data_IF_673477982207
#
_entry.id   IF_673477982207
#
_cell.length_a   1.000
_cell.length_b   1.000
_cell.length_c   1.000
_cell.angle_alpha   90.00
_cell.angle_beta   90.00
_cell.angle_gamma   90.00
#
_symmetry.space_group_name_H-M   'P 1'
#
loop_
_entity.id
_entity.type
_entity.pdbx_description
1 polymer ?
#
# COMPACT_ATOMS: atom_id res chain seq x y z
N UNK A 1 -1.86 -8.29 17.60
CA UNK A 1 -3.23 -7.94 17.54
C UNK A 1 -3.41 -6.54 18.17
N UNK A 2 -4.02 -5.76 17.28
CA UNK A 2 -4.77 -4.10 18.06
C UNK A 2 -6.34 -4.34 18.36
N UNK A 3 -6.19 -4.82 20.04
CA UNK A 3 -7.67 -4.69 20.60
C UNK A 3 -8.60 -5.88 20.13
N UNK A 4 -7.58 -6.91 19.79
CA UNK A 4 -8.00 -7.95 19.38
C UNK A 4 -8.34 -8.04 17.67
N UNK A 5 -7.65 -7.34 17.44
CA UNK A 5 -7.47 -7.32 15.54
C UNK A 5 -6.67 -8.07 14.77
N UNK A 6 -6.29 -8.55 13.86
CA UNK A 6 -5.39 -8.99 12.97
C UNK A 6 -4.83 -7.36 12.50
N UNK A 7 -3.30 -7.30 12.16
CA UNK A 7 -2.72 -6.76 11.43
C UNK A 7 -2.21 -7.49 10.39
N UNK A 8 -2.43 -7.44 8.73
CA UNK A 8 -1.83 -8.42 7.81
C UNK A 8 -1.54 -7.22 6.57
N UNK A 9 -0.10 -7.41 6.24
CA UNK A 9 1.23 -7.13 5.70
C UNK A 9 0.75 -7.94 3.96
N UNK A 10 0.17 -7.77 3.15
CA UNK A 10 0.21 -8.37 2.13
C UNK A 10 1.30 -7.25 1.09
N UNK A 11 2.22 -8.25 0.01
CA UNK A 11 3.04 -7.77 -0.79
C UNK A 11 4.47 -7.50 0.32
N UNK A 12 4.42 -7.89 1.47
CA UNK A 12 5.36 -7.54 2.67
C UNK A 12 6.93 -6.97 2.07
N UNK A 13 7.39 -7.63 1.29
CA UNK A 13 8.91 -7.44 0.76
C UNK A 13 9.58 -7.75 2.26
N UNK A 14 11.27 -6.95 2.11
CA UNK A 14 11.90 -7.33 3.33
C UNK A 14 10.92 -6.25 5.23
N UNK A 15 10.14 -5.75 4.88
CA UNK A 15 9.22 -5.47 6.00
C UNK A 15 9.08 -4.12 6.62
N UNK A 16 9.46 -3.10 4.88
CA UNK A 16 9.93 -1.48 5.71
C UNK A 16 8.20 -1.30 6.23
N UNK A 17 6.93 -1.74 5.41
CA UNK A 17 5.42 -1.29 5.55
C UNK A 17 5.45 -1.69 7.21
N UNK A 18 5.80 -3.35 7.31
CA UNK A 18 5.61 -3.64 8.47
C UNK A 18 6.39 -3.07 9.49
N UNK A 19 7.64 -2.57 9.85
CA UNK A 19 8.28 -1.28 10.51
C UNK A 19 7.71 -0.61 10.61
N UNK A 20 6.96 0.29 9.67
CA UNK A 20 6.31 1.70 9.43
C UNK A 20 5.18 1.66 10.47
N UNK A 21 4.19 0.48 10.12
CA UNK A 21 3.10 -0.26 11.05
C UNK A 21 3.44 -0.05 12.46
N UNK A 22 4.77 -0.94 12.59
CA UNK A 22 5.13 -1.40 13.93
C UNK A 22 5.51 0.32 14.76
N UNK A 23 6.01 1.07 14.25
CA UNK A 23 6.38 3.11 14.89
C UNK A 23 5.50 3.35 15.24
N UNK A 24 4.43 3.24 14.20
CA UNK A 24 3.19 4.12 13.96
C UNK A 24 1.98 3.53 15.33
N UNK A 25 1.65 2.48 15.88
CA UNK A 25 1.02 1.27 16.62
C UNK A 25 1.43 1.02 17.74
N UNK A 26 2.64 0.82 17.99
CA UNK A 26 3.43 0.11 18.85
C UNK A 26 3.42 -1.59 18.90
N UNK A 27 2.75 -2.25 17.95
CA UNK A 27 2.19 -2.91 17.50
C UNK A 27 2.57 -3.87 16.30
N UNK A 28 3.38 -5.30 16.56
CA UNK A 28 3.99 -6.29 15.34
C UNK A 28 2.68 -6.41 14.71
N UNK A 29 2.95 -6.52 13.38
CA UNK A 29 2.53 -6.90 12.35
C UNK A 29 2.12 -8.82 12.69
N UNK A 30 0.61 -9.47 12.39
CA UNK A 30 0.81 -10.64 12.69
C UNK A 30 1.01 -11.23 11.69
N UNK A 31 0.38 -11.35 10.41
CA UNK A 31 1.09 -11.88 9.18
C UNK A 31 1.50 -10.65 8.02
N UNK A 32 2.15 -11.61 7.33
CA UNK A 32 3.04 -11.13 6.18
C UNK A 32 3.18 -12.13 4.98
N UNK A 33 2.28 -11.58 3.73
CA UNK A 33 2.65 -12.60 2.58
C UNK A 33 3.45 -11.85 1.79
N UNK A 34 4.26 -13.02 1.17
CA UNK A 34 4.96 -12.73 0.05
C UNK A 34 5.84 -14.16 -0.55
N UNK A 35 5.76 -14.07 -2.08
CA UNK A 35 6.35 -15.03 -2.41
C UNK A 35 7.87 -15.40 -3.00
N UNK A 36 8.51 -14.11 -2.67
CA UNK A 36 9.98 -14.34 -2.99
C UNK A 36 10.47 -14.58 -1.20
N UNK A 37 11.23 -15.85 -1.46
CA UNK A 37 12.12 -16.59 0.06
C UNK A 37 12.97 -15.80 0.55
N UNK A 38 13.28 -14.41 0.18
CA UNK A 38 14.68 -13.73 0.41
C UNK A 38 14.04 -12.87 1.05
N UNK A 39 13.42 -12.39 0.49
CA UNK A 39 12.08 -10.87 1.20
C UNK A 39 11.50 -11.53 2.31
N UNK A 40 10.93 -12.70 2.58
CA UNK A 40 10.36 -13.28 3.64
C UNK A 40 11.96 -14.07 4.63
N UNK A 41 12.92 -14.34 4.17
CA UNK A 41 13.87 -14.37 4.89
C UNK A 41 14.50 -13.29 5.73
N UNK A 42 14.43 -12.21 4.76
CA UNK A 42 14.88 -10.62 5.90
C UNK A 42 13.64 -10.30 6.31
N UNK A 43 12.44 -10.28 6.26
CA UNK A 43 11.30 -9.99 7.15
C UNK A 43 11.35 -10.60 8.21
N UNK A 44 11.12 -12.18 8.17
CA UNK A 44 11.53 -12.79 9.57
C UNK A 44 13.08 -12.49 10.77
N UNK A 45 13.51 -11.85 9.57
CA UNK A 45 14.65 -11.48 10.77
C UNK A 45 14.51 -9.86 11.80
N UNK A 46 14.03 -9.19 11.15
CA UNK A 46 13.18 -8.32 11.50
C UNK A 46 11.82 -7.62 11.78
N UNK A 47 11.03 -8.93 12.15
CA UNK A 47 9.64 -8.83 12.45
C UNK A 47 9.00 -10.38 13.07
N UNK A 48 10.54 -10.98 13.86
CA UNK A 48 10.24 -12.54 14.65
C UNK A 48 8.57 -13.14 14.81
N UNK A 49 8.11 -12.67 15.49
CA UNK A 49 6.64 -12.25 15.99
C UNK A 49 5.68 -12.52 14.99
N UNK A 50 6.31 -12.30 13.82
CA UNK A 50 5.02 -12.02 12.39
C UNK A 50 4.77 -13.97 11.91
N UNK A 51 3.64 -14.09 11.69
CA UNK A 51 3.41 -15.26 10.75
C UNK A 51 3.68 -14.65 9.76
N UNK A 52 4.76 -15.89 9.12
CA UNK A 52 4.84 -15.41 7.21
C UNK A 52 4.20 -16.33 6.63
N UNK A 53 3.75 -16.14 5.29
CA UNK A 53 3.74 -17.08 4.35
C UNK A 53 4.18 -16.64 2.74
N UNK A 54 5.29 -17.48 2.80
CA UNK A 54 6.00 -17.51 1.45
C UNK A 54 5.62 -18.62 0.38
N UNK A 55 4.47 -17.52 0.10
CA UNK A 55 3.12 -18.24 -1.14
C UNK A 55 3.31 -16.84 -1.96
N UNK A 56 2.36 -17.04 -3.23
CA UNK A 56 1.82 -16.38 -3.91
C UNK A 56 0.35 -15.66 -2.94
N UNK A 57 -0.01 -14.35 -3.23
CA UNK A 57 -0.59 -13.45 -2.35
C UNK A 57 -2.13 -14.11 -2.98
N UNK A 58 -2.56 -14.68 -4.48
CA UNK A 58 -3.43 -15.33 -4.04
C UNK A 58 -3.74 -16.87 -3.73
N UNK A 59 -2.52 -17.41 -3.36
CA UNK A 59 -3.17 -18.73 -3.03
C UNK A 59 -3.16 -18.65 -1.84
N UNK A 60 -2.80 -17.49 -1.28
CA UNK A 60 -2.94 -17.68 0.58
C UNK A 60 -4.63 -17.65 0.76
N UNK A 61 -5.81 -18.38 1.40
CA UNK A 61 -6.60 -18.10 2.08
C UNK A 61 -6.90 -17.42 2.73
N UNK A 62 -7.62 -16.34 2.71
CA UNK A 62 -7.71 -14.81 3.81
C UNK A 62 -8.35 -15.36 4.91
N UNK A 63 -9.36 -16.07 4.96
CA UNK A 63 -9.99 -17.09 6.14
C UNK A 63 -9.10 -17.86 7.21
N UNK A 64 -8.81 -18.52 6.09
CA UNK A 64 -7.82 -19.74 6.98
C UNK A 64 -6.67 -18.76 7.71
N UNK A 65 -6.36 -18.78 6.79
CA UNK A 65 -4.79 -17.12 7.20
C UNK A 65 -5.38 -16.42 8.81
N UNK A 66 -6.52 -15.75 9.03
CA UNK A 66 -7.01 -15.18 10.12
C UNK A 66 -7.64 -15.86 10.97
N UNK A 67 -7.89 -16.97 10.42
CA UNK A 67 -8.37 -18.12 11.62
C UNK A 67 -9.32 -17.93 12.68
N UNK A 68 -10.16 -17.14 12.00
CA UNK A 68 -11.72 -16.76 12.59
C UNK A 68 -11.27 -15.20 13.80
N UNK A 69 -10.03 -14.78 13.13
CA UNK A 69 -10.01 -13.21 14.13
C UNK A 69 -10.32 -11.86 13.00
N UNK A 70 -10.47 -11.16 13.77
CA UNK A 70 -11.39 -9.65 12.59
C UNK A 70 -9.58 -9.35 11.64
N UNK A 71 -9.48 -8.58 11.43
CA UNK A 71 -8.72 -8.32 11.15
C UNK A 71 -8.96 -6.26 10.79
N UNK A 72 -8.10 -5.81 11.80
CA UNK A 72 -8.29 -4.27 12.00
C UNK A 72 -7.92 -3.36 10.85
N UNK A 73 -6.24 -3.49 10.00
CA UNK A 73 -5.67 -3.15 9.50
C UNK A 73 -5.42 -4.16 8.19
N UNK A 74 -5.52 -4.57 7.20
CA UNK A 74 -4.66 -4.99 5.68
C UNK A 74 -3.80 -3.97 4.55
N UNK A 75 -2.57 -3.93 4.95
CA UNK A 75 -2.17 -2.82 3.95
C UNK A 75 -1.79 -4.33 2.46
N UNK A 76 -1.51 -3.39 1.65
CA UNK A 76 -1.24 -3.86 0.13
C UNK A 76 -0.05 -2.61 -0.69
N UNK A 77 1.18 -3.53 -1.13
CA UNK A 77 1.98 -2.79 -1.75
C UNK A 77 2.46 -3.80 -3.08
N UNK A 78 1.02 -3.48 -4.17
CA UNK A 78 1.43 -5.03 -5.24
C UNK A 78 2.36 -4.41 -5.75
N UNK A 79 3.00 -5.06 -6.82
CA UNK A 79 4.44 -5.05 -7.73
C UNK A 79 3.34 -3.84 -8.66
N UNK A 80 4.57 -2.43 -8.95
CA UNK A 80 4.37 -1.41 -9.45
C UNK A 80 5.04 -1.68 -10.87
N UNK A 81 5.67 -2.89 -11.23
CA UNK A 81 6.88 -2.48 -12.52
C UNK A 81 6.45 -2.26 -13.65
N UNK A 82 4.67 -2.77 -13.87
CA UNK A 82 4.17 -2.57 -15.21
C UNK A 82 2.98 -1.51 -15.19
N UNK A 83 3.24 -0.54 -14.07
CA UNK A 83 2.39 0.64 -14.30
C UNK A 83 3.96 2.30 -14.54
N UNK A 84 5.03 1.63 -13.70
CA UNK A 84 5.93 3.10 -13.85
C UNK A 84 6.34 3.25 -14.99
N UNK A 85 6.81 4.26 -15.69
CA UNK A 85 7.46 5.14 -16.26
C UNK A 85 8.82 4.31 -16.97
N UNK A 86 9.27 4.11 -15.64
CA UNK A 86 10.70 3.62 -15.93
C UNK A 86 11.00 2.27 -17.02
N UNK A 87 9.58 1.34 -16.85
CA UNK A 87 9.71 0.44 -17.98
C UNK A 87 9.69 0.59 -19.34
N UNK A 88 9.33 2.19 -19.59
CA UNK A 88 9.84 2.32 -21.25
C UNK A 88 8.44 1.94 -22.21
N UNK A 89 8.06 1.98 -23.29
CA UNK A 89 6.99 1.42 -24.14
C UNK A 89 6.86 -0.17 -24.29
N UNK A 90 7.35 -1.28 -23.23
CA UNK A 90 7.49 -2.78 -23.58
C UNK A 90 6.24 -2.92 -22.53
N UNK A 91 5.27 -4.32 -23.55
CA UNK A 91 4.42 -4.51 -23.73
C UNK A 91 3.49 -4.97 -21.61
N UNK A 92 2.89 -4.81 -21.09
CA UNK A 92 2.81 -5.16 -19.62
C UNK A 92 1.98 -6.12 -19.65
N UNK A 93 2.46 -7.02 -18.34
CA UNK A 93 1.71 -8.06 -18.14
C UNK A 93 0.17 -8.02 -17.68
N UNK A 94 -0.95 -8.85 -18.22
CA UNK A 94 -1.88 -8.28 -17.53
C UNK A 94 -1.94 -9.18 -16.20
N UNK A 95 -1.54 -9.99 -15.62
CA UNK A 95 -1.79 -10.90 -14.29
C UNK A 95 -0.74 -9.92 -13.46
N UNK A 96 0.49 -9.05 -13.63
CA UNK A 96 0.77 -8.35 -12.49
C UNK A 96 -0.13 -7.39 -12.57
N UNK A 97 -0.84 -6.71 -13.45
CA UNK A 97 -1.34 -5.57 -13.02
C UNK A 97 -3.29 -5.71 -12.40
N UNK A 98 -3.27 -6.93 -12.25
CA UNK A 98 -4.40 -7.29 -11.72
C UNK A 98 -3.91 -7.76 -10.36
N UNK A 99 -2.67 -7.39 -9.40
CA UNK A 99 -2.44 -7.44 -8.29
C UNK A 99 -3.48 -6.93 -7.42
N UNK A 100 -3.48 -6.03 -7.33
CA UNK A 100 -4.50 -4.90 -7.17
C UNK A 100 -5.94 -5.46 -6.20
N UNK A 101 -6.25 -6.48 -7.78
CA UNK A 101 -7.41 -6.79 -7.17
C UNK A 101 -7.78 -8.02 -5.75
N UNK A 102 -6.33 -8.63 -4.82
CA UNK A 102 -6.08 -9.13 -4.02
C UNK A 102 -6.96 -8.51 -2.78
N UNK A 103 -7.00 -6.90 -3.16
CA UNK A 103 -7.27 -6.28 -1.81
C UNK A 103 -9.15 -6.38 -1.80
N UNK A 104 -10.01 -6.40 -3.07
CA UNK A 104 -11.26 -6.65 -3.13
C UNK A 104 -11.57 -7.80 -2.43
N UNK A 105 -10.44 -8.89 -2.85
CA UNK A 105 -11.24 -10.10 -2.26
C UNK A 105 -10.98 -10.37 -1.08
N UNK A 106 -9.56 -9.81 -0.08
CA UNK A 106 -9.75 -9.70 1.26
C UNK A 106 -10.94 -9.00 1.76
N UNK A 107 -11.02 -7.77 1.06
CA UNK A 107 -12.49 -6.84 1.38
C UNK A 107 -13.83 -8.20 1.62
N UNK A 108 -14.01 -8.57 0.55
CA UNK A 108 -15.16 -9.32 0.41
C UNK A 108 -15.03 -10.77 1.23
N UNK A 109 -14.35 -11.49 1.60
CA UNK A 109 -13.93 -12.63 2.17
C UNK A 109 -13.67 -12.60 4.29
N UNK A 110 -12.65 -11.31 4.12
CA UNK A 110 -12.78 -11.43 5.76
C UNK A 110 -13.04 -9.74 6.24
N UNK A 111 -13.13 -8.66 5.51
CA UNK A 111 -13.59 -7.42 5.49
C UNK A 111 -12.97 -6.39 6.16
N UNK A 112 -11.21 -6.76 6.19
CA UNK A 112 -10.93 -5.63 7.23
C UNK A 112 -11.45 -4.24 7.48
N UNK A 113 -11.25 -3.67 8.99
CA UNK A 113 -11.60 -2.28 9.29
C UNK A 113 -11.17 -1.35 8.37
N UNK A 114 -9.96 -1.32 8.35
CA UNK A 114 -9.50 -0.68 7.50
C UNK A 114 -8.18 -1.45 6.41
N UNK A 115 -8.40 -0.72 5.33
CA UNK A 115 -7.25 -1.34 4.02
C UNK A 115 -6.64 0.12 3.30
N UNK A 116 -5.13 -0.21 3.33
CA UNK A 116 -4.31 0.65 2.67
C UNK A 116 -3.55 0.36 1.28
N UNK A 117 -3.48 0.71 0.98
CA UNK A 117 -2.60 0.77 -0.34
C UNK A 117 -1.81 1.83 -1.17
N UNK A 118 -0.31 1.21 -1.07
CA UNK A 118 0.21 1.69 -1.69
C UNK A 118 0.59 1.71 -3.38
N UNK A 119 1.14 2.45 -4.08
CA UNK A 119 1.63 2.30 -5.32
C UNK A 119 2.19 3.44 -6.28
N UNK A 120 2.71 3.20 -6.98
CA UNK A 120 3.16 4.50 -8.22
C UNK A 120 2.08 5.47 -8.34
N UNK A 121 2.47 6.67 -8.68
CA UNK A 121 1.29 7.62 -9.36
C UNK A 121 0.44 7.50 -10.39
N UNK A 122 1.06 6.31 -11.51
CA UNK A 122 0.66 6.02 -12.44
C UNK A 122 -0.36 4.87 -12.42
N UNK A 123 -0.92 4.20 -11.07
CA UNK A 123 -1.85 3.16 -10.59
C UNK A 123 -2.81 4.11 -10.91
N UNK A 124 -3.35 5.36 -10.96
CA UNK A 124 -4.66 5.98 -11.54
C UNK A 124 -4.60 5.59 -12.74
N UNK A 125 -3.88 5.20 -13.79
CA UNK A 125 -3.90 5.85 -14.76
C UNK A 125 -4.40 4.38 -15.04
N UNK A 126 -4.90 3.43 -14.48
CA UNK A 126 -4.93 1.91 -14.77
C UNK A 126 -6.18 1.47 -15.32
N UNK A 127 -5.83 1.18 -16.84
CA UNK A 127 -6.35 0.70 -17.66
C UNK A 127 -6.63 -0.55 -18.64
N UNK A 128 -7.79 -0.80 -19.82
CA UNK A 128 -7.78 -2.40 -20.28
C UNK A 128 -6.11 -2.02 -21.18
N UNK A 129 -5.54 -3.38 -21.68
CA UNK A 129 -4.77 -3.24 -22.56
C UNK A 129 -5.26 -3.88 -24.09
N UNK A 130 -4.42 -3.75 -25.02
CA UNK A 130 -5.51 -3.77 -26.31
C UNK A 130 -4.53 -5.73 -26.20
N UNK A 131 -4.77 -5.89 -27.84
CA UNK A 131 -4.33 -7.47 -27.75
C UNK A 131 -2.66 -7.34 -27.79
N UNK A 132 -1.64 -6.29 -28.16
CA UNK A 132 -0.79 -6.43 -27.76
C UNK A 132 0.41 -5.92 -26.16
N UNK A 133 -0.44 -6.08 -25.60
CA UNK A 133 -0.33 -5.74 -24.27
C UNK A 133 -0.06 -4.26 -24.20
N UNK A 134 -0.81 -3.15 -24.80
CA UNK A 134 -0.05 -1.86 -24.67
C UNK A 134 -1.54 -1.47 -23.94
N UNK A 135 -1.25 0.09 -22.98
CA UNK A 135 -2.35 0.73 -22.21
C UNK A 135 -3.36 1.67 -23.55
N UNK A 136 -4.52 1.73 -23.77
CA UNK A 136 -5.52 1.83 -24.78
C UNK A 136 -5.28 3.44 -24.00
N UNK A 137 -5.05 4.12 -24.68
CA UNK A 137 -5.46 5.82 -24.14
C UNK A 137 -6.92 6.48 -24.05
N UNK A 138 -7.32 5.78 -24.88
CA UNK A 138 -9.03 6.53 -24.27
C UNK A 138 -9.96 5.69 -23.01
N UNK A 139 -9.34 4.72 -22.77
CA UNK A 139 -9.64 3.70 -21.52
C UNK A 139 -8.88 3.58 -20.36
N UNK A 140 -8.26 5.09 -19.93
CA UNK A 140 -7.05 5.31 -19.18
C UNK A 140 -7.89 5.65 -17.69
N UNK A 141 -7.32 4.77 -16.79
CA UNK A 141 -8.13 5.16 -15.00
C UNK A 141 -9.37 4.31 -15.14
N UNK A 142 -10.20 3.56 -16.23
CA UNK A 142 -11.41 2.90 -16.41
C UNK A 142 -10.99 1.79 -15.31
N UNK A 143 -9.92 1.07 -14.97
CA UNK A 143 -10.29 0.02 -14.38
C UNK A 143 -9.65 0.37 -12.75
N UNK A 144 -8.91 1.44 -12.90
CA UNK A 144 -8.62 2.33 -11.38
C UNK A 144 -10.14 2.42 -10.89
N UNK A 145 -10.87 3.06 -11.68
CA UNK A 145 -12.14 3.39 -11.35
C UNK A 145 -13.42 2.18 -10.66
N UNK A 146 -13.26 1.18 -11.77
CA UNK A 146 -13.71 -0.28 -11.37
C UNK A 146 -13.46 -0.81 -10.08
N UNK A 147 -11.92 -0.76 -9.80
CA UNK A 147 -11.42 -1.18 -8.51
C UNK A 147 -11.84 -0.38 -7.30
N UNK A 148 -11.75 1.11 -7.73
CA UNK A 148 -12.60 2.01 -6.31
C UNK A 148 -13.61 1.44 -6.28
N UNK A 149 -14.67 1.45 -7.40
CA UNK A 149 -16.06 1.15 -7.00
C UNK A 149 -16.23 -0.24 -6.36
N UNK A 150 -15.65 -0.99 -6.73
CA UNK A 150 -16.08 -2.75 -6.35
C UNK A 150 -15.66 -2.43 -4.52
N UNK A 151 -14.51 -1.63 -4.44
CA UNK A 151 -14.46 -1.48 -2.99
C UNK A 151 -15.76 -0.45 -2.01
N UNK A 152 -15.95 0.17 -3.18
CA UNK A 152 -17.11 1.13 -2.67
C UNK A 152 -18.17 0.32 -2.04
N UNK A 153 -18.72 -0.66 -2.96
CA UNK A 153 -19.82 -1.56 -3.67
C UNK A 153 -20.03 -2.56 -2.16
N UNK A 154 -18.80 -2.52 -1.97
CA UNK A 154 -18.51 -3.95 -0.67
C UNK A 154 -18.92 -3.00 0.69
N UNK A 155 -18.81 -1.58 0.62
CA UNK A 155 -19.66 -0.66 2.28
C UNK A 155 -17.94 -0.05 2.52
N UNK A 156 -17.21 0.19 1.78
CA UNK A 156 -16.14 1.09 2.00
C UNK A 156 -16.31 2.09 1.77
N UNK A 157 -16.06 3.53 2.50
CA UNK A 157 -15.60 4.90 1.82
C UNK A 157 -13.74 4.69 1.52
N UNK A 158 -13.83 5.02 0.87
CA UNK A 158 -12.47 5.17 -0.13
C UNK A 158 -11.45 6.54 -0.61
N UNK A 159 -10.72 6.45 0.11
CA UNK A 159 -10.06 8.28 -0.57
C UNK A 159 -8.66 7.92 -1.01
N UNK A 160 -7.88 8.55 -1.61
CA UNK A 160 -6.56 8.55 -2.01
C UNK A 160 -5.91 10.33 -2.25
N UNK A 161 -4.18 9.62 -2.06
CA UNK A 161 -4.03 11.04 -2.41
C UNK A 161 -2.43 10.45 -3.33
N UNK A 162 -1.51 11.59 -3.36
CA UNK A 162 -0.40 11.28 -3.20
C UNK A 162 0.54 11.63 -2.30
N UNK A 163 1.47 11.06 -1.77
CA UNK A 163 2.44 11.68 -0.77
C UNK A 163 4.06 11.78 -1.69
N UNK A 164 4.61 12.86 -0.86
CA UNK A 164 5.83 12.93 -0.76
C UNK A 164 6.97 12.25 0.36
N UNK A 165 7.51 11.56 0.02
CA UNK A 165 8.20 11.31 1.06
C UNK A 165 8.77 12.20 2.14
N UNK A 166 9.56 13.04 2.00
CA UNK A 166 10.56 14.15 2.13
C UNK A 166 9.36 14.76 2.85
N UNK A 167 8.00 15.24 2.33
CA UNK A 167 7.07 15.85 3.51
C UNK A 167 6.92 15.33 5.11
N UNK A 168 7.52 13.98 5.00
CA UNK A 168 7.26 13.26 6.15
C UNK A 168 8.62 12.79 7.39
N UNK A 169 9.74 13.60 6.69
CA UNK A 169 11.45 13.55 6.86
C UNK A 169 11.84 12.40 6.22
N UNK A 170 11.95 12.10 5.84
CA UNK A 170 12.50 10.91 4.93
C UNK A 170 12.96 11.32 3.90
N UNK A 171 14.94 10.76 3.86
CA UNK A 171 15.83 12.15 3.09
C UNK A 171 15.94 11.03 1.71
N UNK A 172 14.26 11.39 1.02
CA UNK A 172 14.06 11.01 -0.71
C UNK A 172 12.77 11.88 -0.97
N UNK A 173 12.86 12.23 -1.93
CA UNK A 173 11.29 12.89 -2.89
C UNK A 173 11.03 11.94 -3.28
N UNK A 174 10.86 10.55 -2.99
CA UNK A 174 9.92 9.56 -3.29
C UNK A 174 8.40 9.63 -3.20
N UNK A 175 7.90 10.16 -4.27
CA UNK A 175 6.38 10.39 -4.40
C UNK A 175 5.52 8.82 -4.76
N UNK A 176 4.84 8.98 -3.70
CA UNK A 176 3.61 7.75 -3.83
C UNK A 176 2.27 7.94 -3.90
N UNK A 177 1.60 7.02 -5.05
CA UNK A 177 0.03 6.80 -4.39
C UNK A 177 -0.30 6.26 -3.23
N UNK A 178 -0.78 6.70 -2.34
CA UNK A 178 -1.58 6.06 -1.30
C UNK A 178 -3.05 6.03 -1.04
N UNK A 179 -3.86 4.91 -1.10
CA UNK A 179 -5.38 4.95 -1.18
C UNK A 179 -5.68 3.96 0.70
N UNK A 180 -6.78 4.83 1.35
CA UNK A 180 -7.39 4.53 2.18
C UNK A 180 -8.67 4.13 2.25
N UNK A 181 -8.98 2.55 2.34
CA UNK A 181 -10.58 2.65 2.51
C UNK A 181 -10.91 1.94 3.82
N UNK A 182 -11.98 2.45 4.53
CA UNK A 182 -12.21 1.86 5.68
C UNK A 182 -14.30 1.66 5.53
N UNK A 183 -14.54 0.53 6.29
CA UNK A 183 -15.70 0.12 6.40
C UNK A 183 -16.65 0.27 7.97
N UNK A 184 -16.19 0.86 9.07
CA UNK A 184 -16.50 1.31 10.24
C UNK A 184 -17.34 2.84 10.79
N UNK A 185 -17.23 3.38 9.32
CA UNK A 185 -17.98 4.66 9.66
C UNK A 185 -17.44 5.82 9.93
N UNK A 186 -15.80 5.63 10.39
CA UNK A 186 -15.26 6.15 11.13
C UNK A 186 -14.24 6.77 9.63
N UNK A 187 -13.68 8.62 9.65
CA UNK A 187 -13.55 9.94 9.16
C UNK A 187 -11.80 8.99 8.71
N UNK A 188 -11.81 9.10 7.67
CA UNK A 188 -10.68 8.62 6.74
C UNK A 188 -9.45 10.24 7.15
N UNK A 189 -8.51 9.83 8.22
CA UNK A 189 -7.69 11.07 8.42
C UNK A 189 -6.27 10.59 8.04
N UNK A 190 -5.69 11.71 7.10
CA UNK A 190 -4.41 11.31 6.75
C UNK A 190 -3.28 12.67 7.71
N UNK A 191 -2.45 12.27 7.35
CA UNK A 191 -1.20 12.35 8.15
C UNK A 191 -0.96 13.82 7.66
N UNK A 192 -0.44 15.15 8.37
CA UNK A 192 -0.15 16.84 8.02
C UNK A 192 1.50 16.63 7.77
N UNK A 193 1.46 17.45 6.62
CA UNK A 193 3.17 17.40 6.85
C UNK A 193 4.18 17.53 7.96
N UNK A 194 5.11 17.30 7.64
CA UNK A 194 5.98 17.69 8.79
C UNK A 194 7.68 18.33 8.50
N UNK A 195 7.36 18.42 7.38
CA UNK A 195 8.88 18.81 6.72
C UNK A 195 8.38 19.82 5.41
N UNK A 196 9.22 20.96 5.22
CA UNK A 196 9.22 21.18 3.53
C UNK A 196 10.52 22.00 3.27
N UNK A 197 10.32 22.51 2.27
CA UNK A 197 11.74 23.16 1.82
C UNK A 197 12.60 23.76 2.38
N UNK A 198 13.73 24.02 2.96
CA UNK A 198 13.63 24.87 3.78
C UNK A 198 14.14 26.49 3.55
N UNK A 199 14.00 27.29 2.46
CA UNK A 199 12.93 28.55 1.89
C UNK A 199 11.96 28.59 2.10
N UNK A 200 11.01 27.60 2.06
CA UNK A 200 10.00 28.46 2.57
C UNK A 200 9.36 28.70 3.18
N UNK A 201 7.88 29.20 3.44
CA UNK A 201 7.58 30.51 4.58
C UNK A 201 7.26 29.61 5.68
N UNK A 202 6.54 28.36 5.27
CA UNK A 202 6.70 27.66 6.57
C UNK A 202 7.76 27.01 7.90
N UNK A 203 8.81 26.79 6.48
CA UNK A 203 10.46 26.97 7.67
C UNK A 203 10.86 27.87 7.94
N UNK A 204 10.80 28.90 7.65
CA UNK A 204 11.18 30.12 8.02
C UNK A 204 10.16 30.73 9.15
N UNK A 205 9.10 30.55 9.61
CA UNK A 205 8.20 30.62 10.31
C UNK A 205 7.91 29.54 11.52
N UNK A 206 9.08 28.74 11.41
CA UNK A 206 9.33 27.81 12.62
C UNK A 206 8.08 26.60 12.48
N UNK A 207 7.16 26.51 11.33
CA UNK A 207 6.19 25.48 11.60
C UNK A 207 6.06 24.10 11.00
N UNK A 208 6.77 23.91 10.17
CA UNK A 208 7.34 22.67 9.71
C UNK A 208 8.97 22.92 9.73
N UNK A 209 9.55 21.76 10.05
CA UNK A 209 11.08 21.53 10.01
C UNK A 209 11.85 21.19 7.99
N UNK A 210 12.88 21.84 8.49
CA UNK A 210 13.58 21.79 6.93
C UNK A 210 13.37 20.10 6.45
N UNK A 211 13.62 19.68 5.15
CA UNK A 211 14.17 18.41 4.29
C UNK A 211 15.26 17.67 4.85
N UNK A 212 14.89 16.70 5.32
CA UNK A 212 16.64 16.21 5.52
C UNK A 212 17.11 15.85 4.68
N UNK A 213 18.45 15.94 4.86
CA UNK A 213 18.94 15.20 3.68
C UNK A 213 19.90 14.30 3.83
N UNK A 214 20.40 13.54 2.75
CA UNK A 214 20.89 12.15 2.89
C UNK A 214 22.11 11.71 4.30
N UNK A 215 22.75 13.26 3.76
CA UNK A 215 24.19 13.23 4.93
C UNK A 215 23.88 13.93 6.31
N UNK A 216 22.39 14.67 6.63
CA UNK A 216 22.74 14.89 8.11
C UNK A 216 21.69 14.22 9.18
N UNK A 217 22.12 12.58 8.87
CA UNK A 217 21.64 11.71 9.81
C UNK A 217 23.26 11.45 10.50
#
# INVERSE_FOLDING_TARGET
>A
MINGELIVDNFAGGGGASTGIELATGYSVDIAINHDPEAIRMHKANHPNTKHYCEDVWQVDPVKACNGHPVGLAWFSPDCKHFSKAKGGKPKDKFIRGLAWVACRWAGLVRPRVIMLENVEEFKTWGPLNRGHHPIKAKQGMTFEKFVQQLTDLGYEVQFKELTAADYGAPTMRKRFFMIARCDGKPIVWPEPTHAPADSEEVKAGLLKPYVGAYTQ
#
